data_IF_419948909061
#
_entry.id   IF_419948909061
#
_cell.length_a   1.000
_cell.length_b   1.000
_cell.length_c   1.000
_cell.angle_alpha   90.00
_cell.angle_beta   90.00
_cell.angle_gamma   90.00
#
_symmetry.space_group_name_H-M   'P 1'
#
loop_
_entity.id
_entity.type
_entity.pdbx_description
1 polymer ?
#
# COMPACT_ATOMS: atom_id res chain seq x y z
N UNK A 1 9.18 0.89 5.73
CA UNK A 1 9.88 -0.06 5.16
C UNK A 1 9.31 -0.81 4.23
N UNK A 2 8.88 -0.16 2.80
CA UNK A 2 8.06 -1.26 1.33
C UNK A 2 9.43 -1.85 1.07
N UNK A 3 9.45 -2.97 1.66
CA UNK A 3 11.06 -3.15 1.27
C UNK A 3 11.01 -4.06 -0.15
N UNK A 4 11.79 -3.69 -1.68
CA UNK A 4 12.63 -4.22 -2.20
C UNK A 4 11.64 -5.29 -3.23
N UNK A 5 10.04 -4.67 -3.27
CA UNK A 5 9.45 -4.72 -4.00
C UNK A 5 9.66 -4.68 -5.41
N UNK A 6 9.74 -3.48 -6.00
CA UNK A 6 10.18 -2.91 -7.28
C UNK A 6 11.65 -4.01 -7.54
N UNK A 7 12.37 -4.23 -7.27
CA UNK A 7 13.54 -5.12 -7.44
C UNK A 7 13.00 -6.71 -7.78
N UNK A 8 12.09 -7.33 -7.01
CA UNK A 8 11.62 -8.08 -6.69
C UNK A 8 10.77 -8.40 -8.61
N UNK A 9 10.09 -7.63 -8.21
CA UNK A 9 8.85 -7.56 -9.60
C UNK A 9 10.09 -7.71 -10.91
N UNK A 10 11.15 -6.29 -10.99
CA UNK A 10 11.97 -6.21 -11.64
C UNK A 10 12.69 -8.14 -12.30
N UNK A 11 12.86 -8.45 -11.25
CA UNK A 11 13.55 -9.88 -11.30
C UNK A 11 12.70 -10.87 -11.84
N UNK A 12 11.51 -10.66 -11.27
CA UNK A 12 10.44 -11.76 -11.81
C UNK A 12 10.12 -11.57 -13.51
N UNK A 13 9.70 -10.07 -13.79
CA UNK A 13 9.29 -10.03 -15.52
C UNK A 13 10.53 -10.28 -16.41
N UNK A 14 11.95 -10.18 -15.95
CA UNK A 14 13.01 -10.62 -16.42
C UNK A 14 13.28 -11.93 -16.76
N UNK A 15 12.89 -12.63 -15.48
CA UNK A 15 12.78 -14.14 -15.41
C UNK A 15 11.74 -15.15 -16.15
N UNK A 16 10.53 -14.16 -16.17
CA UNK A 16 9.28 -15.13 -16.80
C UNK A 16 9.79 -15.52 -18.25
N UNK A 17 10.54 -14.72 -19.35
CA UNK A 17 11.28 -15.03 -20.46
C UNK A 17 11.70 -16.59 -20.52
N UNK A 18 12.74 -16.18 -19.34
CA UNK A 18 13.85 -17.36 -19.32
C UNK A 18 13.08 -18.37 -18.96
N UNK A 19 11.80 -18.64 -17.85
CA UNK A 19 11.34 -19.27 -17.33
C UNK A 19 10.33 -20.04 -18.50
N UNK A 20 9.45 -19.61 -19.08
CA UNK A 20 8.70 -19.65 -20.26
C UNK A 20 9.72 -20.59 -21.15
N UNK A 21 11.06 -20.27 -21.46
CA UNK A 21 11.98 -21.43 -22.41
C UNK A 21 12.11 -22.91 -21.70
N UNK A 22 11.37 -22.90 -20.79
CA UNK A 22 11.75 -24.76 -20.05
C UNK A 22 9.95 -25.05 -19.70
N UNK A 23 10.56 -26.12 -19.65
CA UNK A 23 8.95 -27.27 -19.99
C UNK A 23 8.07 -27.06 -18.70
N UNK A 24 7.02 -26.98 -19.22
CA UNK A 24 5.67 -25.98 -18.18
C UNK A 24 6.19 -24.89 -17.42
N UNK A 25 7.10 -23.93 -17.73
CA UNK A 25 7.53 -22.57 -17.47
C UNK A 25 6.02 -21.63 -17.54
N UNK A 26 5.86 -22.13 -19.12
CA UNK A 26 5.21 -20.94 -19.89
C UNK A 26 4.36 -20.60 -19.26
N UNK A 27 2.98 -21.89 -18.94
CA UNK A 27 2.29 -21.42 -17.92
C UNK A 27 2.67 -20.91 -16.61
N UNK A 28 3.45 -21.16 -15.93
CA UNK A 28 3.69 -20.43 -14.69
C UNK A 28 3.92 -19.00 -14.70
N UNK A 29 4.52 -18.51 -15.96
CA UNK A 29 4.91 -17.59 -16.11
C UNK A 29 3.61 -16.65 -16.54
N UNK A 30 2.42 -16.85 -17.44
CA UNK A 30 1.65 -16.83 -17.54
C UNK A 30 0.87 -16.65 -16.42
N UNK A 31 0.38 -17.27 -15.63
CA UNK A 31 -0.51 -17.66 -14.79
C UNK A 31 0.15 -16.33 -13.94
N UNK A 32 1.35 -15.90 -13.59
CA UNK A 32 1.83 -15.39 -12.51
C UNK A 32 1.41 -13.29 -12.98
N UNK A 33 1.94 -13.05 -14.52
CA UNK A 33 1.50 -12.07 -15.20
C UNK A 33 0.06 -11.58 -15.53
N UNK A 34 -0.51 -12.57 -15.97
CA UNK A 34 -2.64 -12.46 -16.46
C UNK A 34 -2.90 -11.95 -14.89
N UNK A 35 -2.21 -12.70 -13.46
CA UNK A 35 -2.72 -12.64 -11.95
C UNK A 35 -2.12 -11.03 -11.95
N UNK A 36 -0.65 -10.76 -12.01
CA UNK A 36 -0.39 -9.44 -11.93
C UNK A 36 -1.22 -8.08 -12.90
N UNK A 37 -1.32 -8.59 -14.63
CA UNK A 37 -2.12 -7.86 -15.27
C UNK A 37 -3.38 -7.26 -14.51
N UNK A 38 -4.67 -8.30 -14.23
CA UNK A 38 -5.79 -8.37 -13.34
C UNK A 38 -5.69 -7.64 -12.40
N UNK A 39 -4.57 -7.59 -11.77
CA UNK A 39 -4.69 -6.73 -10.47
C UNK A 39 -4.46 -5.24 -10.70
N UNK A 40 -3.29 -5.30 -11.66
CA UNK A 40 -3.49 -3.51 -12.44
C UNK A 40 -4.82 -3.37 -12.79
N UNK A 41 -4.84 -4.04 -13.27
CA UNK A 41 -6.44 -3.33 -14.45
C UNK A 41 -7.23 -2.78 -13.36
N UNK A 42 -7.80 -4.05 -12.21
CA UNK A 42 -8.42 -3.55 -11.12
C UNK A 42 -8.09 -2.09 -10.23
N UNK A 43 -6.47 -1.71 -10.25
CA UNK A 43 -6.52 -0.39 -9.61
C UNK A 43 -6.90 0.56 -10.94
N UNK A 44 -6.31 0.21 -11.97
CA UNK A 44 -6.41 1.39 -13.25
C UNK A 44 -7.86 1.82 -12.78
N UNK A 45 -9.07 1.31 -12.54
CA UNK A 45 -10.38 1.32 -12.43
C UNK A 45 -10.73 1.89 -11.32
N UNK A 46 -10.05 1.71 -10.16
CA UNK A 46 -10.34 2.49 -8.86
C UNK A 46 -11.10 1.93 -8.16
N UNK A 47 -11.44 0.10 -8.72
CA UNK A 47 -12.11 -0.71 -8.14
C UNK A 47 -11.75 -0.98 -6.62
N UNK A 48 -10.62 -1.01 -5.79
CA UNK A 48 -10.21 -1.09 -4.97
C UNK A 48 -9.03 0.44 -4.34
N UNK A 49 -9.28 0.99 -3.98
CA UNK A 49 -8.17 2.14 -3.31
C UNK A 49 -7.91 1.84 -1.59
N UNK A 50 -8.31 1.05 -0.71
CA UNK A 50 -8.08 0.52 0.17
C UNK A 50 -6.69 -0.01 0.37
N UNK A 51 -5.96 0.40 1.19
CA UNK A 51 -4.22 -0.42 1.30
C UNK A 51 -4.43 -1.96 1.53
N UNK A 52 -5.29 -2.88 1.06
CA UNK A 52 -5.44 -4.30 0.76
C UNK A 52 -4.50 -5.11 -0.30
N UNK A 53 -3.94 -3.74 -1.41
CA UNK A 53 -3.15 -4.52 -2.34
C UNK A 53 -2.27 -5.34 -2.06
N UNK A 54 -1.22 -5.36 -0.87
CA UNK A 54 -0.60 -6.46 -0.71
C UNK A 54 -0.93 -7.77 -0.52
N UNK A 55 -2.42 -7.86 0.39
CA UNK A 55 -2.71 -9.01 0.40
C UNK A 55 -3.20 -10.13 -0.73
N UNK A 56 -3.59 -9.62 -2.05
CA UNK A 56 -3.78 -9.92 -2.82
C UNK A 56 -2.40 -10.00 -4.19
N UNK A 57 -1.64 -9.86 -3.61
CA UNK A 57 -0.33 -10.40 -4.31
C UNK A 57 -0.06 -11.70 -3.76
N UNK A 58 -0.28 -12.30 -2.05
CA UNK A 58 -0.04 -13.33 -1.15
C UNK A 58 0.05 -14.26 -2.35
N UNK A 59 -1.06 -14.47 -3.12
CA UNK A 59 -1.03 -15.94 -3.95
C UNK A 59 -0.18 -15.66 -5.12
N UNK A 60 0.31 -15.24 -5.81
CA UNK A 60 0.62 -14.45 -6.91
C UNK A 60 2.90 -14.81 -6.36
N UNK A 61 2.81 -14.78 -4.99
CA UNK A 61 4.48 -13.67 -4.30
C UNK A 61 5.01 -15.39 -4.97
N UNK A 62 4.62 -16.77 -4.47
CA UNK A 62 5.22 -18.18 -5.08
C UNK A 62 6.13 -17.93 -6.67
N UNK A 63 4.88 -17.75 -7.68
CA UNK A 63 5.17 -17.81 -8.98
C UNK A 63 6.86 -16.47 -8.99
N UNK A 64 5.94 -15.87 -8.61
CA UNK A 64 6.97 -14.49 -8.76
C UNK A 64 8.34 -14.94 -7.95
N UNK A 65 8.52 -15.15 -6.97
CA UNK A 65 9.57 -15.79 -6.40
C UNK A 65 10.24 -16.76 -7.87
N UNK A 66 9.58 -17.74 -7.93
CA UNK A 66 10.31 -18.95 -8.90
C UNK A 66 10.64 -18.46 -10.55
N UNK A 67 9.83 -17.38 -10.77
CA UNK A 67 10.54 -16.68 -11.95
C UNK A 67 11.92 -15.70 -11.57
N UNK A 68 11.90 -14.74 -10.25
CA UNK A 68 13.08 -14.09 -9.94
C UNK A 68 13.97 -15.20 -9.65
N UNK A 69 13.61 -16.49 -9.22
CA UNK A 69 15.19 -17.30 -9.31
C UNK A 69 15.20 -17.85 -10.62
N UNK A 70 14.65 -17.57 -11.67
CA UNK A 70 15.15 -18.13 -13.05
C UNK A 70 16.06 -16.76 -13.57
N UNK A 71 15.65 -15.41 -13.14
CA UNK A 71 16.18 -14.60 -13.75
C UNK A 71 17.74 -14.46 -13.07
N UNK A 72 17.94 -14.57 -11.34
CA UNK A 72 19.10 -15.05 -10.57
C UNK A 72 20.11 -16.30 -11.04
N UNK A 73 19.50 -17.03 -11.26
CA UNK A 73 20.36 -18.44 -12.09
C UNK A 73 20.85 -17.88 -13.57
N UNK A 74 20.56 -16.97 -14.23
CA UNK A 74 20.71 -16.80 -15.51
C UNK A 74 21.97 -15.17 -15.14
N UNK A 75 21.73 -14.29 -14.09
CA UNK A 75 22.81 -13.83 -13.70
C UNK A 75 24.09 -14.31 -12.95
N UNK A 76 23.60 -15.68 -12.48
CA UNK A 76 24.88 -16.55 -12.29
C UNK A 76 25.68 -17.62 -13.31
N UNK A 77 25.02 -17.27 -14.74
CA UNK A 77 25.19 -17.83 -16.00
C UNK A 77 26.77 -17.59 -16.37
N UNK A 78 27.98 -18.07 -16.27
CA UNK A 78 29.14 -18.19 -16.41
C UNK A 78 29.64 -17.99 -17.90
N UNK A 79 28.65 -17.61 -18.66
CA UNK A 79 28.33 -17.16 -20.00
C UNK A 79 28.00 -15.69 -19.89
N UNK A 80 29.23 -14.89 -20.10
CA UNK A 80 29.06 -13.65 -19.75
C UNK A 80 28.13 -12.38 -20.64
N UNK A 81 27.89 -12.93 -21.64
CA UNK A 81 26.61 -12.52 -22.96
C UNK A 81 25.13 -12.49 -22.08
N UNK A 82 24.96 -14.63 -21.58
CA UNK A 82 24.07 -14.04 -21.19
C UNK A 82 23.42 -13.12 -19.89
N UNK A 83 24.32 -13.28 -19.20
CA UNK A 83 24.32 -12.61 -18.06
C UNK A 83 24.13 -10.80 -17.90
N UNK A 84 24.92 -10.25 -19.01
CA UNK A 84 24.88 -8.91 -19.71
C UNK A 84 23.05 -8.64 -20.20
N UNK A 85 22.50 -9.76 -21.45
CA UNK A 85 21.33 -9.47 -21.15
C UNK A 85 20.70 -9.59 -20.25
N UNK A 86 20.84 -10.07 -19.48
CA UNK A 86 19.84 -10.19 -17.99
C UNK A 86 20.19 -9.13 -17.14
N UNK A 87 21.08 -8.99 -16.93
CA UNK A 87 21.39 -7.58 -16.13
C UNK A 87 20.82 -5.89 -16.96
N UNK A 88 20.73 -6.13 -18.14
CA UNK A 88 20.29 -5.13 -19.33
C UNK A 88 18.61 -5.54 -18.99
N UNK A 89 18.07 -6.64 -19.07
CA UNK A 89 16.82 -6.35 -18.42
C UNK A 89 15.99 -6.49 -17.55
N UNK A 90 17.14 -6.51 -16.48
CA UNK A 90 16.29 -6.09 -15.01
C UNK A 90 16.32 -4.57 -14.83
N UNK A 91 17.51 -4.30 -15.51
CA UNK A 91 17.81 -2.65 -15.55
C UNK A 91 17.21 -2.01 -16.24
N UNK A 92 16.23 -2.17 -16.78
CA UNK A 92 15.21 -1.75 -18.12
C UNK A 92 13.90 -1.67 -17.19
N UNK A 93 13.47 -3.27 -16.93
CA UNK A 93 12.16 -2.76 -15.85
C UNK A 93 12.45 -2.09 -14.77
N UNK A 94 13.58 -1.97 -13.95
CA UNK A 94 13.50 -1.08 -12.78
C UNK A 94 13.18 0.35 -13.50
N UNK A 95 14.10 0.70 -14.24
CA UNK A 95 13.76 2.46 -15.37
C UNK A 95 12.42 2.59 -15.51
N UNK A 96 11.23 1.45 -15.90
CA UNK A 96 9.95 1.46 -16.26
C UNK A 96 8.83 1.82 -14.91
N UNK A 97 9.54 0.95 -13.96
CA UNK A 97 9.08 0.85 -12.53
C UNK A 97 8.98 2.37 -12.14
N UNK A 98 10.01 2.96 -12.19
CA UNK A 98 10.82 3.45 -11.74
C UNK A 98 9.94 5.07 -12.54
N UNK A 99 10.29 4.79 -13.75
CA UNK A 99 9.26 6.40 -14.44
C UNK A 99 7.26 5.98 -14.06
N UNK A 100 7.09 4.78 -13.83
CA UNK A 100 5.52 4.72 -13.60
C UNK A 100 5.28 5.33 -12.45
N UNK A 101 6.04 4.82 -11.35
CA UNK A 101 5.82 5.55 -10.02
C UNK A 101 5.96 6.53 -10.09
N UNK A 102 7.09 7.62 -10.76
CA UNK A 102 6.91 8.70 -10.68
C UNK A 102 5.97 9.57 -11.32
N UNK A 103 5.04 8.88 -12.61
CA UNK A 103 4.18 9.72 -13.06
C UNK A 103 2.60 9.46 -12.10
N UNK A 104 2.78 8.02 -11.44
CA UNK A 104 1.66 8.22 -10.53
C UNK A 104 1.63 9.02 -9.45
N UNK A 105 2.79 9.38 -8.80
CA UNK A 105 3.22 10.53 -7.48
C UNK A 105 3.12 11.40 -8.45
N UNK A 106 3.05 11.84 -8.92
CA UNK A 106 3.04 13.29 -10.02
C UNK A 106 1.45 13.54 -10.40
N UNK A 107 0.95 12.08 -10.54
CA UNK A 107 -0.85 12.35 -10.97
C UNK A 107 -1.25 12.51 -9.83
N UNK A 108 -1.10 12.10 -8.56
CA UNK A 108 -1.95 11.98 -7.18
C UNK A 108 -1.44 13.18 -6.70
N UNK A 109 -0.37 14.19 -6.83
CA UNK A 109 0.56 15.03 -6.47
C UNK A 109 -0.85 16.29 -6.71
N UNK A 110 -1.00 16.25 -8.26
CA UNK A 110 -2.35 17.29 -9.07
C UNK A 110 -3.58 17.15 -8.55
N UNK A 111 -3.93 15.75 -8.41
CA UNK A 111 -5.50 15.37 -7.76
C UNK A 111 -5.65 15.91 -6.57
N UNK A 112 -4.48 15.51 -5.73
CA UNK A 112 -4.42 15.80 -4.46
C UNK A 112 -4.74 17.19 -3.97
N UNK A 113 -3.33 18.10 -4.58
CA UNK A 113 -3.80 19.58 -4.44
C UNK A 113 -4.38 20.42 -4.92
N UNK A 114 -5.35 20.12 -5.43
CA UNK A 114 -6.51 20.66 -6.06
C UNK A 114 -7.94 20.38 -5.51
N UNK A 115 -8.21 18.75 -5.01
CA UNK A 115 -9.23 18.80 -3.85
C UNK A 115 -9.34 18.71 -2.51
N UNK A 116 -7.70 18.75 -2.03
CA UNK A 116 -7.30 18.19 -0.81
C UNK A 116 -6.10 18.27 -0.58
N UNK A 117 -5.83 20.50 -0.44
CA UNK A 117 -4.98 20.62 0.18
C UNK A 117 -3.95 20.36 1.50
N UNK A 118 -4.83 20.07 2.30
CA UNK A 118 -4.25 19.29 3.43
C UNK A 118 -3.72 17.75 3.32
N UNK A 119 -3.84 16.57 2.32
CA UNK A 119 -3.22 15.72 2.51
C UNK A 119 -1.62 15.76 2.57
N UNK A 120 -0.99 16.57 1.91
CA UNK A 120 0.41 16.80 2.15
C UNK A 120 0.69 16.96 3.76
N UNK A 121 -0.46 17.52 4.81
CA UNK A 121 0.06 17.36 6.45
C UNK A 121 0.42 15.69 6.33
N UNK A 122 -0.62 15.16 6.10
CA UNK A 122 -1.36 13.66 6.15
C UNK A 122 -0.25 12.40 6.05
N UNK A 123 0.51 12.76 5.37
CA UNK A 123 1.71 11.81 4.80
C UNK A 123 2.99 12.41 4.71
N UNK A 124 4.09 12.79 6.15
CA UNK A 124 5.24 13.64 6.76
C UNK A 124 6.25 12.85 5.85
N UNK A 125 6.36 11.47 6.01
CA UNK A 125 6.94 10.62 5.22
C UNK A 125 7.06 10.19 3.46
N UNK A 126 5.89 10.63 2.73
CA UNK A 126 6.24 10.17 1.59
C UNK A 126 7.49 10.92 0.82
N UNK A 127 7.64 11.99 0.80
CA UNK A 127 9.19 11.94 0.73
C UNK A 127 10.24 11.27 0.96
N UNK A 128 10.14 11.17 2.31
CA UNK A 128 11.40 9.86 2.69
C UNK A 128 11.11 8.48 1.63
N UNK A 129 10.15 7.89 1.85
CA UNK A 129 9.37 7.18 1.35
C UNK A 129 9.98 6.78 0.00
N UNK A 130 9.38 7.82 -1.02
CA UNK A 130 9.99 8.45 -2.22
C UNK A 130 11.16 8.29 -2.70
N UNK A 131 12.43 8.88 -2.15
CA UNK A 131 13.63 9.02 -1.73
C UNK A 131 14.39 7.53 -2.00
N UNK A 132 13.74 6.87 -1.00
CA UNK A 132 14.31 5.88 -0.50
C UNK A 132 14.07 4.87 -1.72
N UNK A 133 12.44 4.57 -2.27
CA UNK A 133 12.84 4.30 -3.68
C UNK A 133 13.69 4.45 -4.91
N UNK A 134 13.71 5.95 -4.89
CA UNK A 134 14.97 6.60 -5.70
C UNK A 134 15.98 5.86 -5.91
N UNK A 135 16.36 6.12 -4.62
CA UNK A 135 18.28 5.93 -4.11
C UNK A 135 17.90 4.07 -4.37
N UNK A 136 17.15 3.41 -3.87
CA UNK A 136 17.17 2.28 -4.53
C UNK A 136 17.06 1.76 -5.73
N UNK A 137 16.07 1.95 -6.65
CA UNK A 137 16.57 1.70 -7.91
C UNK A 137 17.73 2.45 -8.49
N UNK A 138 18.20 3.29 -8.60
CA UNK A 138 19.51 3.89 -8.78
C UNK A 138 21.00 2.58 -8.99
N UNK A 139 20.20 2.22 -7.35
CA UNK A 139 21.41 1.63 -6.62
C UNK A 139 21.95 0.46 -7.49
N UNK A 140 20.46 -0.20 -8.09
CA UNK A 140 20.14 -1.59 -8.90
C UNK A 140 20.15 -1.70 -10.51
N UNK A 141 20.13 0.07 -10.95
CA UNK A 141 20.99 0.05 -12.24
C UNK A 141 21.62 0.60 -12.04
N UNK A 142 22.49 1.04 -11.15
CA UNK A 142 24.07 1.06 -11.15
C UNK A 142 24.72 -0.31 -11.50
N UNK A 143 24.42 -0.78 -10.33
CA UNK A 143 24.72 -2.64 -10.45
C UNK A 143 24.62 -3.03 -10.95
N UNK A 144 23.41 -3.27 -12.26
CA UNK A 144 23.03 -3.94 -13.37
C UNK A 144 24.19 -3.37 -14.77
N UNK A 145 24.55 -1.85 -15.17
CA UNK A 145 25.70 -1.21 -15.54
C UNK A 145 26.88 -1.76 -14.57
N UNK A 146 27.64 -1.75 -14.01
CA UNK A 146 28.41 -2.43 -13.39
C UNK A 146 28.53 -3.71 -13.96
N UNK A 147 27.95 -4.63 -13.61
CA UNK A 147 27.76 -5.67 -14.66
C UNK A 147 28.27 -5.88 -16.07
N UNK A 148 27.84 -5.20 -16.62
CA UNK A 148 28.16 -4.85 -18.23
C UNK A 148 29.38 -4.10 -18.39
N UNK A 149 29.37 -3.26 -17.56
CA UNK A 149 31.03 -2.40 -18.00
C UNK A 149 32.19 -3.25 -17.51
N UNK A 150 32.11 -4.20 -16.39
CA UNK A 150 32.98 -4.67 -16.39
C UNK A 150 33.14 -6.23 -16.90
N UNK A 151 31.99 -6.68 -17.55
CA UNK A 151 32.30 -7.58 -18.72
C UNK A 151 33.05 -7.40 -19.79
N UNK A 152 32.70 -5.90 -20.28
CA UNK A 152 33.47 -5.33 -21.73
C UNK A 152 34.82 -4.99 -21.38
N UNK A 153 35.51 -5.00 -19.78
CA UNK A 153 36.51 -4.62 -19.32
C UNK A 153 37.54 -5.98 -19.35
N UNK A 154 36.84 -7.10 -19.06
CA UNK A 154 37.55 -8.45 -18.54
C UNK A 154 37.23 -9.41 -19.54
N UNK A 155 38.10 -9.34 -20.42
CA UNK A 155 38.10 -10.13 -22.09
C UNK A 155 38.72 -11.54 -20.58
N UNK A 156 39.68 -11.25 -20.06
CA UNK A 156 40.93 -12.26 -19.24
C UNK A 156 40.15 -12.70 -17.81
N UNK A 157 39.81 -14.28 -17.70
CA UNK A 157 39.11 -14.63 -16.66
C UNK A 157 38.74 -14.33 -15.35
N UNK A 158 37.87 -13.24 -14.64
CA UNK A 158 37.57 -13.19 -13.95
C UNK A 158 37.25 -14.47 -13.16
N UNK A 159 37.46 -14.70 -12.14
CA UNK A 159 36.95 -15.69 -11.20
C UNK A 159 35.94 -15.10 -10.64
N UNK A 160 34.99 -16.12 -10.57
CA UNK A 160 33.50 -15.98 -10.41
C UNK A 160 32.87 -15.34 -8.95
N UNK A 161 33.32 -14.31 -8.94
CA UNK A 161 33.20 -13.28 -7.31
C UNK A 161 31.95 -12.75 -8.14
N UNK A 162 30.51 -13.23 -8.35
CA UNK A 162 29.45 -12.81 -7.77
C UNK A 162 29.06 -12.38 -6.57
N UNK A 163 29.94 -13.28 -5.25
CA UNK A 163 29.41 -12.87 -4.34
C UNK A 163 29.10 -11.89 -3.20
N UNK A 164 29.37 -10.90 -3.95
CA UNK A 164 29.50 -9.32 -3.32
C UNK A 164 27.91 -9.13 -3.27
N UNK A 165 27.33 -9.54 -4.84
CA UNK A 165 26.28 -9.01 -5.24
C UNK A 165 24.57 -10.22 -4.55
N UNK A 166 25.18 -11.53 -4.45
CA UNK A 166 24.43 -12.18 -4.16
C UNK A 166 24.40 -12.08 -2.59
N UNK A 167 25.38 -11.73 -1.90
CA UNK A 167 25.34 -11.70 -0.22
C UNK A 167 24.32 -10.40 -0.04
N UNK A 168 24.24 -9.16 -1.00
CA UNK A 168 23.51 -7.68 -0.66
C UNK A 168 21.62 -8.57 -0.97
N UNK A 169 21.98 -9.26 -1.96
CA UNK A 169 19.88 -10.22 -2.58
C UNK A 169 19.53 -10.72 -1.55
N UNK A 170 20.42 -11.58 -0.96
CA UNK A 170 20.19 -12.68 0.29
C UNK A 170 20.07 -11.89 1.34
N UNK A 171 20.78 -10.81 2.15
CA UNK A 171 20.49 -10.04 3.00
C UNK A 171 19.52 -9.25 2.95
N UNK A 172 19.08 -8.78 1.90
CA UNK A 172 17.88 -7.94 1.55
C UNK A 172 16.49 -8.47 1.56
N UNK A 173 16.75 -9.49 1.13
CA UNK A 173 15.66 -10.65 1.23
C UNK A 173 15.60 -11.33 2.59
N UNK A 174 15.90 -11.24 3.29
CA UNK A 174 16.35 -12.01 4.80
C UNK A 174 15.89 -10.84 5.73
N UNK A 175 16.40 -9.40 5.40
CA UNK A 175 15.87 -7.78 6.27
C UNK A 175 14.18 -7.87 5.64
N UNK A 176 13.78 -8.03 4.64
CA UNK A 176 12.15 -7.82 4.20
C UNK A 176 11.66 -8.78 4.72
N UNK A 177 11.85 -10.50 4.81
CA UNK A 177 11.27 -11.36 5.71
C UNK A 177 11.02 -11.07 7.21
N UNK A 178 12.08 -10.61 7.96
CA UNK A 178 12.02 -9.98 8.69
C UNK A 178 11.21 -9.61 9.14
N UNK A 179 11.16 -7.83 8.29
CA UNK A 179 10.06 -6.95 8.91
C UNK A 179 8.70 -7.12 8.60
N UNK A 180 8.70 -8.31 7.77
CA UNK A 180 7.24 -8.68 7.08
C UNK A 180 6.49 -9.69 8.64
N UNK A 181 7.68 -10.25 9.03
CA UNK A 181 7.47 -11.25 10.11
C UNK A 181 6.78 -10.87 11.59
N UNK A 182 7.01 -9.19 11.65
CA UNK A 182 6.38 -8.46 12.64
C UNK A 182 5.00 -8.33 12.56
N UNK A 183 4.35 -8.10 14.02
CA UNK A 183 3.45 -7.86 13.98
C UNK A 183 2.79 -6.94 13.77
N UNK A 184 2.01 -6.54 12.72
CA UNK A 184 1.56 -5.18 12.62
C UNK A 184 1.02 -4.46 13.51
N UNK A 185 2.40 -3.11 13.47
CA UNK A 185 1.92 -2.91 14.73
C UNK A 185 1.22 -1.62 14.42
N UNK A 186 0.41 -1.25 15.65
CA UNK A 186 -0.43 -0.27 15.64
C UNK A 186 -0.49 0.96 15.44
N UNK A 187 -0.86 1.86 14.18
CA UNK A 187 -0.36 2.75 13.50
C UNK A 187 -0.79 4.01 14.96
N UNK A 188 -0.99 5.45 14.24
CA UNK A 188 -1.15 6.52 15.44
C UNK A 188 -2.98 6.37 15.65
N UNK A 189 -3.48 5.93 14.03
CA UNK A 189 -4.27 6.17 14.30
C UNK A 189 -5.64 5.48 15.02
N UNK A 190 -4.82 4.06 14.77
CA UNK A 190 -5.65 2.68 15.54
C UNK A 190 -5.42 2.78 17.22
N UNK A 191 -4.48 3.61 17.76
CA UNK A 191 -4.30 3.74 18.87
C UNK A 191 -5.00 4.43 19.14
N UNK A 192 -5.80 5.83 18.01
CA UNK A 192 -6.49 6.90 18.93
C UNK A 192 -8.03 5.99 19.18
N UNK A 193 -8.09 5.62 17.87
CA UNK A 193 -9.96 4.76 18.13
C UNK A 193 -9.70 3.82 18.83
N UNK A 194 -8.58 3.04 19.71
CA UNK A 194 -8.56 2.03 20.68
C UNK A 194 -8.94 3.39 21.82
N UNK A 195 -8.61 3.84 21.90
CA UNK A 195 -8.87 5.16 22.57
C UNK A 195 -9.98 5.44 22.94
N UNK A 196 -10.25 6.31 22.04
CA UNK A 196 -12.01 6.80 21.92
C UNK A 196 -12.71 5.40 22.12
N UNK A 197 -12.89 4.31 21.84
CA UNK A 197 -13.51 3.28 22.49
C UNK A 197 -13.66 3.01 23.72
N UNK A 198 -12.48 3.13 24.01
CA UNK A 198 -11.97 3.00 26.23
C UNK A 198 -12.90 4.30 26.14
N UNK A 199 -13.14 5.25 26.07
CA UNK A 199 -13.67 6.30 26.82
C UNK A 199 -14.99 6.30 26.49
N UNK A 200 -15.27 5.61 25.72
CA UNK A 200 -16.85 5.49 25.35
C UNK A 200 -17.75 4.46 25.97
N UNK A 201 -16.78 3.33 26.67
CA UNK A 201 -16.93 2.16 27.28
C UNK A 201 -17.18 3.19 29.11
N UNK A 202 -16.02 3.34 29.03
CA UNK A 202 -15.60 3.86 30.53
C UNK A 202 -17.11 5.06 30.66
N UNK A 203 -17.64 6.00 29.93
CA UNK A 203 -18.73 6.73 30.22
C UNK A 203 -19.87 6.28 30.05
N UNK A 204 -20.36 4.72 30.07
CA UNK A 204 -21.45 4.41 29.64
C UNK A 204 -21.87 4.49 28.76
N UNK A 205 -21.44 4.71 27.06
CA UNK A 205 -21.66 4.72 25.70
C UNK A 205 -20.90 3.63 25.15
N UNK A 206 -20.61 2.81 25.52
CA UNK A 206 -20.25 1.34 25.07
C UNK A 206 -21.26 0.56 24.65
N UNK A 207 -22.05 0.29 24.62
CA UNK A 207 -22.92 -0.59 23.96
C UNK A 207 -24.30 0.37 22.54
N UNK A 208 -23.91 1.57 22.90
CA UNK A 208 -24.14 2.29 21.22
C UNK A 208 -24.07 1.88 20.39
N UNK A 209 -24.31 1.94 19.16
CA UNK A 209 -23.87 1.80 17.83
C UNK A 209 -23.22 2.84 17.56
N UNK A 210 -21.87 2.40 16.82
CA UNK A 210 -20.50 2.89 16.36
C UNK A 210 -20.35 2.75 15.04
N UNK A 211 -20.83 3.98 14.35
CA UNK A 211 -20.58 4.33 13.04
C UNK A 211 -19.27 4.94 12.99
N UNK A 212 -18.56 4.42 11.87
CA UNK A 212 -16.88 4.76 11.65
C UNK A 212 -16.81 4.19 9.90
N UNK A 213 -16.26 5.06 9.45
CA UNK A 213 -15.48 4.89 7.74
C UNK A 213 -14.71 4.23 8.11
N UNK A 214 -13.83 3.56 8.97
CA UNK A 214 -12.22 3.62 9.46
C UNK A 214 -12.24 1.47 9.66
N UNK A 215 -11.87 0.85 8.95
CA UNK A 215 -11.82 -0.31 8.99
C UNK A 215 -11.20 -0.48 10.89
N UNK A 216 -10.27 -0.03 11.24
CA UNK A 216 -9.66 -0.33 12.33
C UNK A 216 -11.02 -0.50 13.35
N UNK A 217 -11.80 0.54 13.32
CA UNK A 217 -13.30 0.86 14.13
C UNK A 217 -14.15 0.15 13.98
N UNK A 218 -14.27 -0.94 12.68
CA UNK A 218 -14.96 -1.79 12.34
C UNK A 218 -14.77 -3.16 13.19
N UNK A 219 -13.52 -3.81 13.25
CA UNK A 219 -12.71 -4.66 13.55
C UNK A 219 -12.98 -4.93 14.68
N UNK A 220 -12.53 -3.73 15.74
CA UNK A 220 -13.08 -3.24 17.02
C UNK A 220 -14.04 -3.09 17.50
N UNK A 221 -15.37 -2.81 16.98
CA UNK A 221 -16.74 -2.81 17.59
C UNK A 221 -17.89 -3.88 17.38
N UNK A 222 -16.92 -5.45 16.46
CA UNK A 222 -17.36 -6.56 15.70
C UNK A 222 -18.56 -5.86 14.58
N UNK A 223 -18.80 -4.83 13.99
CA UNK A 223 -19.15 -4.35 12.89
C UNK A 223 -18.60 -4.96 11.64
N UNK A 224 -18.71 -6.46 11.25
CA UNK A 224 -18.34 -7.16 10.36
C UNK A 224 -18.83 -6.46 9.05
N UNK A 225 -18.17 -6.35 8.50
CA UNK A 225 -18.38 -5.73 7.15
C UNK A 225 -19.04 -6.33 5.94
N UNK A 226 -20.06 -6.69 5.81
CA UNK A 226 -20.52 -7.01 4.38
C UNK A 226 -19.90 -6.35 3.04
N UNK A 227 -20.05 -7.15 2.00
CA UNK A 227 -19.15 -6.24 0.66
C UNK A 227 -20.16 -5.60 0.11
N UNK A 228 -21.32 -5.28 0.33
CA UNK A 228 -22.46 -4.51 0.11
C UNK A 228 -22.89 -3.29 1.00
N UNK A 229 -21.89 -2.79 1.97
CA UNK A 229 -22.42 -2.27 3.68
C UNK A 229 -22.70 -1.13 2.56
N UNK A 230 -24.01 -0.88 3.25
CA UNK A 230 -24.06 1.11 2.87
C UNK A 230 -23.02 1.73 3.40
N UNK A 231 -22.43 3.18 2.35
CA UNK A 231 -21.87 4.15 2.69
C UNK A 231 -21.81 4.62 4.13
N UNK A 232 -20.95 5.50 5.15
CA UNK A 232 -20.72 5.77 5.86
C UNK A 232 -22.34 6.84 6.04
N UNK A 233 -22.55 7.99 5.04
CA UNK A 233 -23.56 8.78 5.30
C UNK A 233 -25.20 7.84 5.44
N UNK A 234 -25.07 6.92 3.92
CA UNK A 234 -26.60 6.31 4.61
C UNK A 234 -26.17 5.50 5.85
N UNK A 235 -25.55 5.25 6.45
CA UNK A 235 -25.54 4.40 7.75
C UNK A 235 -25.67 5.35 8.82
N UNK A 236 -25.05 6.57 8.56
CA UNK A 236 -25.48 8.09 9.63
C UNK A 236 -26.69 8.20 9.37
N UNK A 237 -27.52 8.00 8.08
CA UNK A 237 -29.14 8.67 8.12
C UNK A 237 -29.70 7.77 8.46
N UNK A 238 -29.52 6.32 8.24
CA UNK A 238 -30.26 5.32 9.01
C UNK A 238 -30.18 4.91 10.68
N UNK A 239 -28.91 5.22 11.20
CA UNK A 239 -28.76 5.22 12.51
C UNK A 239 -29.95 5.89 13.70
N UNK A 240 -30.21 4.98 14.94
CA UNK A 240 -31.47 5.58 15.59
C UNK A 240 -30.59 6.70 16.64
N UNK A 241 -31.51 7.79 17.20
CA UNK A 241 -30.80 8.29 17.82
C UNK A 241 -29.85 7.63 19.08
N UNK A 242 -29.09 8.89 19.54
CA UNK A 242 -28.14 8.11 20.84
C UNK A 242 -27.05 7.10 19.71
N UNK A 243 -27.09 6.54 18.78
CA UNK A 243 -25.68 6.08 17.99
C UNK A 243 -24.99 7.01 17.86
N UNK A 244 -23.92 6.80 18.13
CA UNK A 244 -22.41 7.40 17.81
C UNK A 244 -21.44 7.47 16.93
N UNK A 245 -21.29 8.37 16.46
CA UNK A 245 -20.66 9.00 14.92
C UNK A 245 -18.88 9.30 15.30
N UNK A 246 -18.08 8.26 14.75
CA UNK A 246 -16.96 8.36 15.52
C UNK A 246 -16.15 8.99 14.05
N UNK A 247 -15.84 10.01 13.79
CA UNK A 247 -15.32 10.78 12.45
C UNK A 247 -14.12 10.76 12.67
N UNK A 248 -13.32 10.20 11.68
CA UNK A 248 -12.04 10.06 11.30
C UNK A 248 -11.76 10.84 9.81
N UNK A 249 -11.05 12.06 9.76
CA UNK A 249 -10.65 12.79 8.14
C UNK A 249 -10.63 12.04 7.24
N UNK A 250 -9.57 10.77 7.45
CA UNK A 250 -8.74 10.22 5.95
C UNK A 250 -9.76 9.47 5.67
N UNK A 251 -10.86 8.55 6.23
CA UNK A 251 -11.82 7.88 6.03
C UNK A 251 -13.55 8.70 5.58
N UNK A 252 -13.67 9.24 6.33
CA UNK A 252 -14.75 10.05 5.96
C UNK A 252 -14.77 10.90 5.37
N UNK A 253 -14.29 11.15 4.65
CA UNK A 253 -14.00 12.53 3.63
C UNK A 253 -13.85 11.67 2.35
N UNK A 254 -12.49 10.97 2.38
CA UNK A 254 -12.20 10.44 0.99
C UNK A 254 -12.19 8.97 0.36
N UNK A 255 -12.86 7.93 1.53
CA UNK A 255 -13.21 6.75 1.03
C UNK A 255 -14.70 6.24 1.27
N UNK A 256 -15.60 7.72 1.15
CA UNK A 256 -17.42 7.46 1.17
C UNK A 256 -17.86 8.47 0.04
N UNK A 257 -18.64 7.64 -0.25
CA UNK A 257 -19.50 8.51 -1.63
C UNK A 257 -20.73 8.48 -1.30
N UNK A 258 -21.72 9.96 -0.62
CA UNK A 258 -21.13 11.04 -0.48
C UNK A 258 -20.00 11.02 0.10
N UNK A 259 -18.98 11.91 0.43
CA UNK A 259 -17.94 12.43 1.51
C UNK A 259 -19.10 12.52 2.43
N UNK A 260 -18.56 12.06 3.59
CA UNK A 260 -18.82 12.88 5.23
C UNK A 260 -17.74 13.50 5.86
N UNK A 261 -18.31 15.09 5.63
CA UNK A 261 -17.30 16.09 5.99
C UNK A 261 -18.05 16.69 7.45
N UNK A 262 -17.12 17.18 7.99
CA UNK A 262 -17.11 17.37 9.87
C UNK A 262 -18.31 18.48 9.83
N UNK A 263 -18.78 19.45 8.71
CA UNK A 263 -19.73 20.03 8.60
C UNK A 263 -20.71 19.36 8.62
N UNK A 264 -21.20 18.46 8.17
CA UNK A 264 -22.63 17.64 8.07
C UNK A 264 -22.90 17.49 9.69
N UNK A 265 -21.77 17.09 10.56
CA UNK A 265 -21.94 16.22 11.70
C UNK A 265 -22.32 17.93 13.20
N UNK A 266 -22.84 18.65 12.55
CA UNK A 266 -23.02 20.12 13.50
C UNK A 266 -24.84 19.83 13.84
N UNK A 267 -24.71 21.18 15.04
CA UNK A 267 -26.05 21.20 15.14
C UNK A 267 -27.09 21.48 14.55
N UNK A 268 -28.60 21.11 14.77
CA UNK A 268 -29.07 20.46 16.02
C UNK A 268 -29.13 18.74 15.73
N UNK A 269 -28.76 18.22 14.67
CA UNK A 269 -28.82 16.93 14.76
C UNK A 269 -27.93 16.10 15.50
N UNK A 270 -26.53 16.55 15.85
CA UNK A 270 -25.21 15.78 16.21
C UNK A 270 -25.08 16.74 17.54
N UNK A 271 -24.37 16.24 18.41
CA UNK A 271 -23.90 17.15 19.80
C UNK A 271 -22.36 16.48 19.48
N UNK A 272 -21.65 17.34 19.59
CA UNK A 272 -19.84 16.82 20.32
C UNK A 272 -19.63 16.01 21.32
N UNK A 273 -19.35 14.83 21.26
CA UNK A 273 -19.00 13.66 22.82
C UNK A 273 -17.63 14.80 23.43
N UNK A 274 -17.38 15.40 24.46
CA UNK A 274 -16.76 15.02 25.27
C UNK A 274 -15.28 14.58 25.11
N UNK A 275 -14.38 14.23 24.72
CA UNK A 275 -13.46 13.78 24.88
C UNK A 275 -12.48 13.30 22.72
N UNK A 276 -13.10 14.59 22.20
CA UNK A 276 -12.30 14.45 20.89
C UNK A 276 -10.78 15.08 20.81
N UNK A 277 -9.78 13.45 21.48
CA UNK A 277 -8.75 14.08 21.55
C UNK A 277 -8.07 14.01 20.06
N UNK A 278 -8.74 15.19 19.29
CA UNK A 278 -8.12 15.20 17.89
C UNK A 278 -7.34 17.08 18.14
N UNK A 279 -6.14 17.02 19.09
CA UNK A 279 -5.31 18.11 19.31
C UNK A 279 -4.94 18.59 17.60
N UNK A 280 -5.54 19.40 17.68
CA UNK A 280 -5.64 20.50 16.61
C UNK A 280 -4.15 21.07 16.60
N UNK A 281 -3.11 20.29 17.16
CA UNK A 281 -1.95 21.30 17.43
C UNK A 281 -1.10 20.29 15.87
N UNK A 282 -1.06 19.60 15.23
CA UNK A 282 -0.85 19.39 14.24
C UNK A 282 -1.47 18.87 12.79
N UNK A 283 -2.90 19.20 13.22
CA UNK A 283 -3.41 18.63 11.91
C UNK A 283 -3.61 18.00 10.99
N UNK A 284 -3.07 16.77 11.88
CA UNK A 284 -2.84 15.49 10.64
C UNK A 284 -3.79 14.58 11.26
N UNK A 285 -4.13 14.35 12.29
CA UNK A 285 -5.01 12.91 12.76
C UNK A 285 -6.02 13.21 13.95
N UNK A 286 -6.86 13.95 13.52
CA UNK A 286 -8.14 14.60 14.33
C UNK A 286 -8.94 12.92 13.99
N UNK A 287 -9.59 12.22 15.46
CA UNK A 287 -10.66 11.88 15.80
C UNK A 287 -11.54 12.52 16.04
N UNK A 288 -13.18 13.01 15.67
CA UNK A 288 -13.90 13.33 16.35
C UNK A 288 -15.33 12.85 16.62
N UNK A 289 -15.96 12.38 17.87
CA UNK A 289 -16.85 11.93 18.51
C UNK A 289 -18.13 13.07 18.70
N UNK A 290 -19.34 12.34 17.78
CA UNK A 290 -20.38 12.62 17.52
C UNK A 290 -21.41 12.05 18.39
N UNK A 291 -22.84 12.16 19.08
CA UNK A 291 -23.72 11.85 19.50
C UNK A 291 -24.97 12.54 18.12
N UNK A 292 -25.22 11.45 17.53
CA UNK A 292 -26.58 11.56 16.57
C UNK A 292 -28.12 11.65 17.93
N UNK A 293 -28.25 13.20 17.92
CA UNK A 293 -29.71 13.05 18.30
C UNK A 293 -30.82 13.29 18.24
N UNK A 294 -30.89 13.40 16.56
CA UNK A 294 -32.50 13.22 15.86
C UNK A 294 -32.26 11.65 15.13
N UNK A 295 -33.25 11.40 14.61
CA UNK A 295 -33.83 10.29 13.35
C UNK A 295 -33.74 11.56 12.26
N UNK A 296 -32.28 11.43 11.74
CA UNK A 296 -32.92 12.65 10.19
C UNK A 296 -33.70 11.32 9.58
N UNK A 297 -34.98 12.29 9.64
CA UNK A 297 -35.66 12.05 8.28
C UNK A 297 -34.78 12.83 7.42
N UNK A 298 -33.94 11.92 6.34
CA UNK A 298 -33.67 12.77 4.91
C UNK A 298 -34.39 11.91 4.35
N UNK A 299 -35.58 12.29 3.56
CA UNK A 299 -35.77 11.68 2.22
C UNK A 299 -34.72 11.93 1.26
N UNK A 300 -34.41 11.34 0.12
CA UNK A 300 -33.59 11.04 -0.91
C UNK A 300 -33.79 12.03 -2.05
N UNK A 301 -32.20 12.52 -2.20
CA UNK A 301 -31.68 12.45 -3.63
C UNK A 301 -30.14 12.76 -3.69
#
# INVERSE_FOLDING_TARGET
LEAFGPALAALGFAGARTLARKRGGMFVAACALTWFAVQALVRLFGLYDSGGYARFLAPVAPLWAVMAAAAWDRLLDPQSIRRARMALAIGAVMAVLCVAMELHLRHRDTIDHRTHPHLKADVPRLDEARNAVRVGTVGVIAAAVAVIVMHGRMRRGIPAGTGPLRLVLAVMMALTAWVFHRPLERGPVERLIDAELAWLRENGMGDRPVLCAHVWCAYRTDTALPLDRPGLAARIAAAPAGAIVLWERQFAVFNETPPVELKDLSPPHFRPLAGATGGARDGQTGIWIFEKLTHSERPPD
#
